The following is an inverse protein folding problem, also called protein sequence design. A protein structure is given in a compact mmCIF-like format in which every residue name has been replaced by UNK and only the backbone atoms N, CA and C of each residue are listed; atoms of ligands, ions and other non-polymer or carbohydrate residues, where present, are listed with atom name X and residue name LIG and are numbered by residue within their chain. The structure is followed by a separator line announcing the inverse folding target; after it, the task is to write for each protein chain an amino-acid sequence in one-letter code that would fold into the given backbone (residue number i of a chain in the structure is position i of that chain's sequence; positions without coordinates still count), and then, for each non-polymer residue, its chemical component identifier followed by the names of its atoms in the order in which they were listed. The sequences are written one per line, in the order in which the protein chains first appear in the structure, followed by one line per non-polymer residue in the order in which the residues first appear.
data_IF_650585591108
#
_entry.id   IF_650585591108
#
_cell.length_a   1.000
_cell.length_b   1.000
_cell.length_c   1.000
_cell.angle_alpha   90.00
_cell.angle_beta   90.00
_cell.angle_gamma   90.00
#
_symmetry.space_group_name_H-M   'P 1'
#
loop_
_entity.id
_entity.type
_entity.pdbx_description
1 polymer ?
#
# COMPACT_ATOMS: atom_id res chain seq x y z
N UNK A 1 3.36 -23.54 16.90
CA UNK A 1 3.90 -22.16 17.37
C UNK A 1 2.97 -21.12 18.23
N UNK A 2 3.27 -20.32 19.67
CA UNK A 2 2.37 -19.82 19.31
C UNK A 2 2.38 -18.55 18.93
N UNK A 3 1.44 -18.04 18.74
CA UNK A 3 0.58 -16.51 18.65
C UNK A 3 1.19 -15.37 18.70
N UNK A 4 2.52 -14.51 18.18
CA UNK A 4 2.87 -13.62 18.38
C UNK A 4 2.06 -12.26 18.83
N UNK A 5 0.46 -12.48 19.97
CA UNK A 5 -0.08 -11.32 20.22
C UNK A 5 0.62 -10.22 20.53
N UNK A 6 1.56 -9.98 21.25
CA UNK A 6 2.55 -8.71 21.37
C UNK A 6 2.41 -7.74 19.75
N UNK A 7 2.72 -8.60 18.74
CA UNK A 7 3.25 -7.92 17.39
C UNK A 7 1.83 -7.13 16.87
N UNK A 8 0.70 -7.86 17.23
CA UNK A 8 -1.04 -7.25 16.83
C UNK A 8 -0.82 -5.69 17.11
N UNK A 9 -0.25 -5.42 19.20
CA UNK A 9 -0.20 -4.46 19.54
C UNK A 9 1.12 -3.68 19.24
N UNK A 10 1.71 -3.86 18.75
CA UNK A 10 3.06 -3.14 18.36
C UNK A 10 2.68 -1.97 16.92
N UNK A 11 3.31 -0.85 17.16
CA UNK A 11 3.62 0.12 15.82
C UNK A 11 3.28 -0.28 14.62
N UNK A 12 4.50 -1.26 14.51
CA UNK A 12 4.85 -1.76 13.18
C UNK A 12 3.40 -2.73 12.78
N UNK A 13 3.17 -3.55 13.69
CA UNK A 13 1.72 -4.60 13.03
C UNK A 13 0.57 -3.60 13.07
N UNK A 14 0.30 -2.48 13.56
CA UNK A 14 -0.75 -1.24 13.19
C UNK A 14 -0.80 -0.76 11.56
N UNK A 15 1.06 -0.39 11.58
CA UNK A 15 1.28 0.00 10.09
C UNK A 15 1.05 -0.57 9.33
N UNK A 16 1.14 -2.14 9.32
CA UNK A 16 1.29 -3.16 7.69
C UNK A 16 -0.34 -3.50 7.67
N UNK A 17 -1.48 -3.15 8.93
CA UNK A 17 -2.91 -3.62 8.94
C UNK A 17 -3.52 -2.60 8.17
N UNK A 18 -3.10 -1.37 8.28
CA UNK A 18 -3.00 -0.24 7.71
C UNK A 18 -3.08 -0.05 6.51
N UNK A 19 -2.02 -0.35 5.97
CA UNK A 19 -1.55 -0.43 4.40
C UNK A 19 -2.05 -1.39 3.37
N UNK A 20 -2.55 -2.78 4.42
CA UNK A 20 -3.55 -3.41 3.96
C UNK A 20 -5.01 -3.11 3.21
N UNK A 21 -5.74 -2.03 4.75
CA UNK A 21 -6.61 -2.06 4.60
C UNK A 21 -7.03 -0.69 3.44
N UNK A 22 -6.00 0.45 3.24
CA UNK A 22 -6.06 1.16 2.70
C UNK A 22 -5.64 0.48 1.07
N UNK A 23 -5.00 -0.42 0.47
CA UNK A 23 -4.56 -1.24 -0.18
C UNK A 23 -5.95 -1.76 -0.70
N UNK A 24 -7.10 -1.99 -0.02
CA UNK A 24 -8.29 -2.86 -0.52
C UNK A 24 -9.19 -1.87 -0.81
N UNK A 25 -9.47 -0.96 0.17
CA UNK A 25 -10.34 0.31 0.00
C UNK A 25 -9.86 0.48 -1.58
N UNK A 26 -8.70 1.21 -1.89
CA UNK A 26 -8.15 1.83 -3.29
C UNK A 26 -8.08 0.52 -4.73
N UNK A 27 -8.22 -0.63 -4.10
CA UNK A 27 -8.37 -1.73 -4.85
C UNK A 27 -9.87 -1.58 -5.25
N UNK A 28 -11.00 -1.96 -4.42
CA UNK A 28 -12.50 -1.81 -4.84
C UNK A 28 -13.01 -0.27 -5.79
N UNK A 29 -12.26 0.86 -5.49
CA UNK A 29 -12.42 1.74 -6.05
C UNK A 29 -11.86 1.73 -7.69
N UNK A 30 -10.84 1.55 -7.75
CA UNK A 30 -10.29 1.06 -8.76
C UNK A 30 -11.18 0.13 -9.84
N UNK A 31 -11.95 -0.95 -9.06
CA UNK A 31 -11.98 -1.87 -9.73
C UNK A 31 -13.88 -1.55 -10.43
N UNK A 32 -14.19 -0.44 -9.43
CA UNK A 32 -16.33 0.28 -9.68
C UNK A 32 -15.59 0.73 -10.59
N UNK A 33 -17.53 0.76 -11.64
CA UNK A 33 -17.18 1.67 -12.64
C UNK A 33 -17.48 3.40 -12.98
N UNK A 34 -16.79 3.84 -11.95
CA UNK A 34 -16.93 4.99 -11.77
C UNK A 34 -16.11 5.88 -12.54
N UNK A 35 -14.73 5.37 -13.23
CA UNK A 35 -14.36 6.33 -13.94
C UNK A 35 -14.89 6.32 -15.52
N UNK A 36 -16.18 6.28 -15.89
CA UNK A 36 -16.71 6.80 -16.95
C UNK A 36 -17.46 5.49 -17.84
N UNK A 37 -16.88 3.96 -17.51
CA UNK A 37 -16.94 2.86 -17.68
C UNK A 37 -16.02 2.11 -18.02
N UNK A 38 -14.46 2.85 -17.66
CA UNK A 38 -13.11 2.17 -17.38
C UNK A 38 -13.01 1.54 -16.47
N UNK A 39 -12.59 0.20 -15.98
CA UNK A 39 -12.68 -0.89 -15.29
C UNK A 39 -10.67 -1.07 -14.54
N UNK A 40 -10.74 -1.31 -13.77
CA UNK A 40 -9.36 -2.08 -12.94
C UNK A 40 -8.41 -2.62 -14.39
N UNK A 41 -9.09 -3.41 -15.22
CA UNK A 41 -8.45 -4.10 -16.15
C UNK A 41 -9.04 -3.90 -17.30
N UNK A 42 -9.73 -3.07 -17.59
CA UNK A 42 -10.10 -2.52 -18.91
C UNK A 42 -9.00 -1.40 -19.86
N UNK A 43 -8.57 -0.80 -19.24
CA UNK A 43 -7.31 0.48 -19.60
C UNK A 43 -6.02 -0.26 -19.09
N UNK A 44 -4.87 0.06 -19.87
CA UNK A 44 -3.80 -0.48 -19.90
C UNK A 44 -2.97 0.20 -18.64
N UNK A 45 -3.49 1.47 -18.10
CA UNK A 45 -2.92 2.29 -17.32
C UNK A 45 -4.24 2.05 -15.88
N UNK A 46 -5.38 2.30 -15.76
CA UNK A 46 -6.40 1.53 -14.62
C UNK A 46 -5.49 -0.12 -14.17
N UNK A 47 -5.16 -0.64 -15.32
CA UNK A 47 -4.63 -1.66 -15.42
C UNK A 47 -3.31 -2.25 -14.15
N UNK A 48 -2.02 -1.29 -14.56
CA UNK A 48 -0.67 -1.36 -13.93
C UNK A 48 -1.24 -0.82 -12.95
N UNK A 49 -1.80 0.47 -12.39
CA UNK A 49 -2.04 0.95 -10.69
C UNK A 49 -2.70 -0.46 -10.00
N UNK A 50 -4.03 -1.07 -10.32
CA UNK A 50 -4.83 -1.86 -9.69
C UNK A 50 -4.02 -2.97 -9.82
N UNK A 51 -3.08 -3.56 -10.62
CA UNK A 51 -2.67 -4.87 -10.32
C UNK A 51 -1.26 -4.71 -9.58
N UNK A 52 -0.73 -3.44 -9.53
CA UNK A 52 0.50 -3.20 -8.49
C UNK A 52 -0.31 -3.15 -7.21
N UNK A 53 -1.58 -2.09 -6.91
CA UNK A 53 -2.03 -2.48 -5.62
C UNK A 53 -2.34 -3.83 -5.10
N UNK A 54 -3.08 -4.63 -5.99
CA UNK A 54 -2.87 -6.12 -6.02
C UNK A 54 -1.75 -6.90 -5.20
N UNK A 55 -1.12 -7.10 -6.00
CA UNK A 55 0.31 -7.57 -5.30
C UNK A 55 1.18 -7.09 -4.06
N UNK A 56 0.66 -5.84 -4.40
CA UNK A 56 1.23 -5.23 -2.63
C UNK A 56 0.02 -5.88 -1.91
N UNK A 57 -0.70 -5.63 -1.75
CA UNK A 57 -2.38 -6.08 -0.59
C UNK A 57 -1.08 -7.42 -0.08
N UNK A 58 -0.99 -8.19 -1.02
CA UNK A 58 -0.99 -9.61 -1.34
C UNK A 58 0.27 -9.91 -0.25
N UNK A 59 1.28 -9.17 -0.57
CA UNK A 59 2.79 -9.53 -0.08
C UNK A 59 2.60 -8.89 1.15
N UNK A 60 1.97 -7.52 1.44
CA UNK A 60 1.93 -7.24 3.12
C UNK A 60 1.07 -7.68 3.76
N UNK A 61 -0.03 -9.10 3.43
CA UNK A 61 -0.77 -9.90 4.26
C UNK A 61 0.28 -10.93 4.14
N UNK A 62 1.28 -11.36 3.79
CA UNK A 62 1.92 -12.39 3.62
C UNK A 62 3.05 -11.97 5.03
N UNK A 63 3.82 -10.94 4.93
CA UNK A 63 4.59 -10.36 5.78
C UNK A 63 3.89 -9.99 7.14
N UNK A 64 2.87 -9.84 7.14
CA UNK A 64 1.91 -9.82 8.30
C UNK A 64 1.78 -11.11 8.99
N UNK A 65 1.24 -11.81 8.32
CA UNK A 65 1.42 -13.44 8.61
C UNK A 65 2.92 -13.89 8.70
N UNK A 66 3.73 -13.55 8.63
CA UNK A 66 4.98 -13.84 8.91
C UNK A 66 5.51 -13.73 10.27
N UNK A 67 5.34 -12.33 10.23
CA UNK A 67 5.64 -11.72 11.76
C UNK A 67 4.75 -12.31 12.79
N UNK A 68 3.72 -12.41 12.64
CA UNK A 68 2.68 -13.51 13.72
C UNK A 68 2.94 -14.66 14.14
N UNK A 69 3.91 -15.58 13.32
CA UNK A 69 4.04 -16.42 13.60
C UNK A 69 5.60 -16.40 13.73
N UNK A 70 6.17 -15.69 13.92
CA UNK A 70 7.53 -15.37 14.58
C UNK A 70 8.84 -14.99 14.20
N UNK A 71 8.51 -15.47 12.60
CA UNK A 71 9.50 -15.33 11.04
C UNK A 71 9.50 -13.82 11.25
N UNK A 72 10.83 -13.30 11.72
CA UNK A 72 11.00 -11.58 11.25
C UNK A 72 12.47 -11.55 10.10
N UNK A 73 12.05 -10.87 9.02
CA UNK A 73 13.19 -11.28 7.91
C UNK A 73 13.47 -9.56 7.25
N UNK A 74 14.05 -8.61 8.46
CA UNK A 74 14.06 -7.08 8.03
C UNK A 74 14.31 -6.91 7.23
N UNK A 75 15.93 -7.62 6.51
CA UNK A 75 16.33 -7.41 5.13
C UNK A 75 15.54 -7.28 3.94
N UNK A 76 14.77 -8.28 3.75
CA UNK A 76 13.98 -8.73 2.69
C UNK A 76 12.61 -7.30 3.18
N UNK A 77 12.14 -7.07 4.30
CA UNK A 77 11.02 -6.05 4.22
C UNK A 77 11.63 -4.76 4.22
N UNK A 78 12.64 -4.15 4.16
CA UNK A 78 13.58 -3.06 4.08
C UNK A 78 13.61 -3.15 2.28
N UNK A 79 13.89 -4.09 1.45
CA UNK A 79 14.18 -3.83 0.30
C UNK A 79 12.86 -3.88 -0.41
N UNK A 80 11.86 -4.55 0.31
CA UNK A 80 10.28 -4.82 -0.57
C UNK A 80 9.66 -3.28 -0.50
N UNK A 81 10.10 -2.61 1.10
CA UNK A 81 9.47 -1.59 1.10
C UNK A 81 9.92 -0.31 0.28
N UNK A 82 11.30 -0.21 -0.21
CA UNK A 82 11.93 0.73 -1.15
C UNK A 82 11.18 0.62 -2.34
N UNK A 83 11.19 -0.75 -2.89
CA UNK A 83 10.63 -1.04 -4.06
C UNK A 83 9.21 -0.75 -4.42
N UNK A 84 8.02 -1.28 -3.20
CA UNK A 84 6.82 -0.69 -3.55
C UNK A 84 6.64 0.99 -3.19
N UNK A 85 7.32 1.82 -2.53
CA UNK A 85 7.71 3.17 -2.69
C UNK A 85 7.08 3.67 -3.84
N UNK A 86 9.03 2.95 -4.29
CA UNK A 86 8.79 3.47 -6.24
C UNK A 86 7.69 2.91 -6.97
N UNK A 87 7.53 1.75 -6.66
CA UNK A 87 6.14 1.70 -7.75
C UNK A 87 4.96 2.29 -7.60
N UNK A 88 4.56 2.80 -6.51
CA UNK A 88 3.50 3.57 -5.92
C UNK A 88 3.93 5.12 -5.98
N UNK A 89 4.73 5.79 -6.26
CA UNK A 89 5.99 6.81 -7.42
C UNK A 89 5.02 6.75 -8.43
N UNK A 90 5.67 5.97 -9.66
CA UNK A 90 5.11 6.04 -10.53
C UNK A 90 3.75 5.27 -10.90
N UNK A 91 2.85 4.54 -10.37
CA UNK A 91 1.45 4.42 -10.53
C UNK A 91 0.78 5.99 -10.05
N UNK A 92 1.25 6.66 -9.03
CA UNK A 92 0.65 8.42 -8.99
C UNK A 92 0.57 8.86 -9.94
N UNK A 93 1.96 8.95 -10.67
CA UNK A 93 2.49 9.94 -11.68
C UNK A 93 1.54 9.13 -12.76
N UNK A 94 1.46 7.65 -13.40
CA UNK A 94 0.24 7.33 -14.33
C UNK A 94 -1.20 7.66 -14.03
N UNK A 95 -1.58 8.23 -12.55
CA UNK A 95 -2.99 8.18 -12.52
C UNK A 95 -3.46 9.64 -12.73
N UNK A 96 -2.38 10.97 -12.00
CA UNK A 96 -2.15 12.02 -12.45
C UNK A 96 -2.01 12.05 -14.25
N UNK A 97 -1.65 11.93 -15.26
CA UNK A 97 -1.82 11.68 -16.51
C UNK A 97 -3.22 11.07 -16.75
N UNK A 98 -3.53 10.28 -16.28
CA UNK A 98 -4.69 9.61 -16.40
C UNK A 98 -6.16 11.06 -15.93
N UNK A 99 -6.02 11.25 -15.50
CA UNK A 99 -7.01 12.80 -15.10
C UNK A 99 -6.86 13.82 -15.77
N UNK A 100 -5.74 14.69 -16.53
CA UNK A 100 -5.40 15.35 -17.72
C UNK A 100 -6.25 14.76 -18.69
N UNK A 101 -6.39 13.16 -19.16
CA UNK A 101 -6.79 12.71 -20.83
C UNK A 101 -8.52 12.68 -20.20
N UNK A 102 -8.98 11.87 -19.20
CA UNK A 102 -10.13 11.32 -19.07
C UNK A 102 -10.95 12.99 -18.77
N UNK A 103 -10.96 14.07 -18.71
CA UNK A 103 -11.30 15.28 -18.80
C UNK A 103 -12.90 15.32 -18.49
N UNK A 104 -13.42 14.55 -17.75
CA UNK A 104 -15.15 14.43 -17.95
C UNK A 104 -15.64 13.32 -16.14
N UNK A 105 -16.77 12.82 -16.12
CA UNK A 105 -17.20 12.41 -15.13
C UNK A 105 -16.65 11.42 -14.22
N UNK A 106 -16.49 11.85 -12.88
CA UNK A 106 -15.70 11.16 -11.99
C UNK A 106 -14.38 11.51 -11.36
N UNK A 107 -13.97 12.93 -11.69
CA UNK A 107 -12.30 13.67 -11.64
C UNK A 107 -12.38 13.71 -9.82
N UNK A 108 -13.83 13.81 -8.76
CA UNK A 108 -13.66 13.40 -7.64
C UNK A 108 -12.84 11.92 -6.74
N UNK A 109 -13.19 11.28 -7.60
CA UNK A 109 -12.90 9.99 -7.20
C UNK A 109 -11.40 9.45 -7.99
N UNK A 110 -10.61 10.04 -8.71
CA UNK A 110 -9.51 10.04 -9.45
C UNK A 110 -8.50 10.81 -8.62
N UNK A 111 -9.07 12.25 -7.86
CA UNK A 111 -8.34 12.86 -7.33
C UNK A 111 -8.17 11.60 -5.45
N UNK A 112 -9.14 11.24 -5.14
CA UNK A 112 -9.19 10.95 -4.10
C UNK A 112 -8.16 9.64 -4.36
N UNK A 113 -8.19 8.81 -5.23
CA UNK A 113 -7.18 7.74 -5.62
C UNK A 113 -5.93 8.16 -5.65
N UNK A 114 -5.39 9.37 -6.71
CA UNK A 114 -4.28 10.35 -6.28
C UNK A 114 -3.89 10.21 -4.90
N UNK A 115 -4.88 10.94 -3.74
CA UNK A 115 -4.12 11.06 -2.76
C UNK A 115 -3.86 10.39 -1.72
N UNK A 116 -4.95 8.77 -1.84
CA UNK A 116 -5.07 7.52 -1.25
C UNK A 116 -3.29 6.95 -1.60
N UNK A 117 -3.07 7.12 -3.13
CA UNK A 117 -1.77 6.42 -3.15
C UNK A 117 -0.33 7.34 -2.67
N UNK A 118 -0.69 8.53 -2.72
CA UNK A 118 0.40 9.28 -1.87
C UNK A 118 0.33 9.32 -0.52
N UNK A 119 -0.86 8.99 -0.22
CA UNK A 119 -0.87 8.35 1.56
C UNK A 119 -0.13 6.93 1.89
N UNK A 120 -0.42 6.12 0.50
CA UNK A 120 0.36 4.56 0.91
C UNK A 120 2.16 5.27 0.19
N UNK A 121 2.51 6.26 0.07
CA UNK A 121 3.51 6.02 -0.25
C UNK A 121 4.69 6.81 0.86
N UNK A 122 3.63 7.33 1.82
CA UNK A 122 4.08 8.22 2.96
C UNK A 122 4.05 7.18 4.36
N UNK A 123 3.12 6.17 3.69
CA UNK A 123 3.45 5.29 5.07
C UNK A 123 4.14 4.14 4.75
N UNK A 124 4.28 3.71 3.09
CA UNK A 124 5.82 3.14 2.96
C UNK A 124 7.15 3.63 3.43
N UNK A 125 7.33 5.08 3.64
CA UNK A 125 8.45 5.46 4.29
C UNK A 125 8.44 5.36 5.63
N UNK A 126 7.26 5.78 5.73
CA UNK A 126 7.26 5.47 7.52
C UNK A 126 7.42 4.62 7.99
N UNK A 127 7.36 3.43 7.42
CA UNK A 127 7.64 1.95 8.14
C UNK A 127 9.09 1.26 7.91
N UNK A 128 9.64 2.28 6.25
CA UNK A 128 11.07 2.24 6.15
C UNK A 128 11.41 3.32 7.50
N UNK A 129 11.12 4.07 8.04
CA UNK A 129 11.65 4.71 9.27
C UNK A 129 11.52 3.78 10.18
N UNK A 130 10.59 3.01 10.33
CA UNK A 130 10.50 1.75 11.76
C UNK A 130 11.46 1.14 11.50
N UNK A 131 11.62 0.30 10.37
CA UNK A 131 12.64 -0.77 9.46
C UNK A 131 13.66 -0.45 10.45
N UNK A 132 14.28 1.06 9.66
CA UNK A 132 15.68 1.51 9.97
C UNK A 132 15.74 2.16 11.38
N UNK A 133 14.82 1.85 12.23
CA UNK A 133 15.22 2.11 14.07
C UNK A 133 15.35 3.81 14.04
N UNK A 134 14.73 4.41 13.40
CA UNK A 134 14.75 6.01 13.08
C UNK A 134 13.55 6.47 14.07
N UNK A 135 12.62 5.83 14.24
CA UNK A 135 11.20 6.17 14.61
C UNK A 135 10.91 5.64 16.39
N UNK A 136 10.38 6.06 16.74
CA UNK A 136 9.74 5.79 18.18
C UNK A 136 9.37 4.23 18.62
N UNK A 137 9.94 3.11 18.09
CA UNK A 137 9.17 2.22 18.22
C UNK A 137 9.13 1.93 20.01
N UNK A 138 7.32 2.14 20.20
CA UNK A 138 7.16 1.96 21.71
C UNK A 138 7.30 0.35 22.34
N UNK A 139 8.30 -0.07 21.61
CA UNK A 139 8.73 -1.50 22.48
C UNK A 139 10.05 -1.44 21.74
N UNK A 140 11.08 -0.82 22.63
CA UNK A 140 12.68 -1.40 22.99
C UNK A 140 11.78 -2.44 24.14
N UNK A 141 11.88 -3.28 24.32
CA UNK A 141 12.12 -4.55 24.64
C UNK A 141 12.70 -5.38 24.44
N UNK A 142 13.88 -5.06 24.14
CA UNK A 142 15.34 -6.67 24.35
C UNK A 142 15.16 -7.41 23.17
#
# INVERSE_FOLDING_TARGET
MPLNTQYLRSARGICKMVEVLIGLIIGSILCADWYGGHRCFGDGRLGFVSFTNFIIVIVNVVFFVFNLVGFIFPAVERLYAIIAAVIFIIASCIMIWFVFVTSGSGIGLTIFTIIALICLVALFSWDLRMLRGEAKNTQNVV
#
